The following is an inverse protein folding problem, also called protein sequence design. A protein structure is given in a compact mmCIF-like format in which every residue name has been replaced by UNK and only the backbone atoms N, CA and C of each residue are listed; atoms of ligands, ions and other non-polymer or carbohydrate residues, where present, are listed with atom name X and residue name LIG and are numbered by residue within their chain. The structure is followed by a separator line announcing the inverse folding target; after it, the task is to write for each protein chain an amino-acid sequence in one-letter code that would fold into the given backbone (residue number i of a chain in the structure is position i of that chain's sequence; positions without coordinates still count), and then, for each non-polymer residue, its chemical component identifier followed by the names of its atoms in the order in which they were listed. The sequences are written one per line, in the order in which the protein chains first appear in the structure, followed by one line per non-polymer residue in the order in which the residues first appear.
data_IF_033290192951
#
_entry.id   IF_033290192951
#
_cell.length_a   1.000
_cell.length_b   1.000
_cell.length_c   1.000
_cell.angle_alpha   90.00
_cell.angle_beta   90.00
_cell.angle_gamma   90.00
#
_symmetry.space_group_name_H-M   'P 1'
#
loop_
_entity.id
_entity.type
_entity.pdbx_description
1 polymer ?
#
# COMPACT_ATOMS: atom_id res chain seq x y z
N UNK A 1 -56.71 47.98 -34.86
CA UNK A 1 -57.37 47.38 -33.36
C UNK A 1 -56.21 47.55 -32.81
N UNK A 2 -56.31 48.73 -31.74
CA UNK A 2 -55.63 48.95 -30.67
C UNK A 2 -56.00 47.47 -29.33
N UNK A 3 -55.12 46.81 -28.63
CA UNK A 3 -54.84 46.05 -27.73
C UNK A 3 -54.14 46.39 -26.50
N UNK A 4 -54.48 47.20 -25.58
CA UNK A 4 -53.56 46.89 -24.58
C UNK A 4 -53.51 45.52 -23.99
N UNK A 5 -52.28 45.39 -23.39
CA UNK A 5 -52.33 43.79 -22.37
C UNK A 5 -51.61 44.56 -21.35
N UNK A 6 -51.65 45.14 -20.12
CA UNK A 6 -50.95 45.18 -18.74
C UNK A 6 -50.31 43.86 -17.72
N UNK A 7 -49.12 43.56 -17.85
CA UNK A 7 -48.84 42.84 -16.70
C UNK A 7 -47.92 43.19 -16.18
N UNK A 8 -48.80 42.87 -14.86
CA UNK A 8 -48.73 42.81 -13.10
C UNK A 8 -47.41 42.18 -12.69
N UNK A 9 -46.34 42.88 -11.92
CA UNK A 9 -45.12 41.94 -11.64
C UNK A 9 -45.53 42.35 -10.22
N UNK A 10 -45.12 40.94 -9.61
CA UNK A 10 -44.91 41.11 -7.98
C UNK A 10 -43.74 41.48 -7.33
N UNK A 11 -43.21 41.69 -6.62
CA UNK A 11 -42.07 42.41 -6.00
C UNK A 11 -41.74 41.22 -4.88
N UNK A 12 -40.47 41.08 -4.82
CA UNK A 12 -40.23 39.82 -3.81
C UNK A 12 -38.32 40.45 -4.15
N UNK A 13 -38.00 40.80 -2.25
CA UNK A 13 -36.88 41.63 -2.38
C UNK A 13 -35.90 40.15 -1.50
N UNK A 14 -34.66 40.25 -1.80
CA UNK A 14 -33.58 39.43 -1.07
C UNK A 14 -32.39 39.04 -2.21
N UNK A 15 -31.23 39.62 -2.56
CA UNK A 15 -30.18 39.45 -3.14
C UNK A 15 -29.23 38.09 -2.43
N UNK A 16 -28.60 37.38 -3.11
CA UNK A 16 -27.19 36.88 -2.71
C UNK A 16 -26.73 36.69 -3.85
N UNK A 17 -25.23 36.67 -4.16
CA UNK A 17 -24.14 37.18 -5.25
C UNK A 17 -23.75 35.52 -6.10
N UNK A 18 -23.28 36.32 -7.49
CA UNK A 18 -22.89 36.09 -8.40
C UNK A 18 -21.52 34.55 -8.15
N UNK A 19 -22.11 33.56 -8.72
CA UNK A 19 -20.77 32.77 -9.16
C UNK A 19 -20.81 31.48 -9.80
N UNK A 20 -21.07 31.40 -11.41
CA UNK A 20 -20.94 30.60 -12.18
C UNK A 20 -21.57 29.30 -11.72
N UNK A 21 -22.47 29.40 -13.47
CA UNK A 21 -22.79 27.16 -13.51
C UNK A 21 -22.53 27.82 -14.95
N UNK A 22 -21.44 26.80 -15.57
CA UNK A 22 -21.60 27.01 -17.24
C UNK A 22 -22.78 25.96 -17.85
N UNK A 23 -23.89 26.53 -18.32
CA UNK A 23 -24.34 25.41 -19.26
C UNK A 23 -24.35 25.57 -20.72
N UNK A 24 -23.65 24.71 -20.91
CA UNK A 24 -23.07 25.45 -22.84
C UNK A 24 -23.76 23.87 -23.54
N UNK A 25 -25.05 23.79 -24.20
CA UNK A 25 -25.98 23.12 -25.42
C UNK A 25 -25.18 23.46 -26.45
N UNK A 26 -24.73 22.54 -26.85
CA UNK A 26 -24.71 22.92 -28.62
C UNK A 26 -24.72 21.46 -29.53
N UNK A 27 -25.66 21.29 -30.09
CA UNK A 27 -26.00 20.23 -31.44
C UNK A 27 -25.01 20.52 -32.50
N UNK A 28 -24.67 19.31 -32.90
CA UNK A 28 -24.45 19.05 -34.36
C UNK A 28 -23.35 18.09 -34.46
N UNK A 29 -23.25 16.69 -35.20
CA UNK A 29 -23.87 16.63 -36.49
C UNK A 29 -23.70 14.94 -36.49
N UNK A 30 -24.46 14.55 -37.39
CA UNK A 30 -24.43 12.90 -38.02
C UNK A 30 -23.47 13.08 -39.53
N UNK A 31 -22.60 11.59 -39.14
CA UNK A 31 -21.98 11.03 -39.99
C UNK A 31 -21.96 9.59 -40.49
N UNK A 32 -23.10 8.92 -40.91
CA UNK A 32 -22.72 7.98 -41.87
C UNK A 32 -22.15 7.49 -42.18
N UNK A 33 -21.24 6.12 -42.35
CA UNK A 33 -20.73 5.85 -43.69
C UNK A 33 -20.29 4.25 -42.80
N UNK A 34 -20.92 3.34 -44.06
CA UNK A 34 -20.71 1.73 -43.83
C UNK A 34 -19.56 1.24 -44.08
N UNK A 35 -19.66 -0.14 -43.78
CA UNK A 35 -18.81 -1.13 -44.31
C UNK A 35 -18.50 -2.39 -43.35
N UNK A 36 -19.28 -3.49 -42.77
CA UNK A 36 -19.26 -4.63 -43.95
C UNK A 36 -17.68 -5.20 -43.51
N UNK A 37 -17.84 -6.71 -43.05
CA UNK A 37 -16.81 -7.66 -43.25
C UNK A 37 -16.38 -8.37 -41.93
N UNK A 38 -17.32 -9.27 -42.45
CA UNK A 38 -16.83 -11.33 -42.04
C UNK A 38 -15.87 -11.03 -40.61
N UNK A 39 -16.85 -11.97 -39.42
CA UNK A 39 -16.70 -13.63 -39.25
C UNK A 39 -15.94 -14.12 -39.57
N UNK A 40 -15.10 -14.79 -38.58
CA UNK A 40 -14.38 -16.17 -38.16
C UNK A 40 -14.35 -16.94 -37.00
N UNK A 41 -15.31 -18.38 -37.29
CA UNK A 41 -15.32 -19.38 -36.18
C UNK A 41 -14.00 -19.86 -36.06
N UNK A 42 -13.95 -20.40 -35.18
CA UNK A 42 -12.75 -21.55 -34.57
C UNK A 42 -13.53 -22.18 -33.57
N UNK A 43 -14.63 -23.02 -33.61
CA UNK A 43 -14.90 -23.89 -32.25
C UNK A 43 -13.76 -25.08 -32.08
N UNK A 44 -13.71 -25.51 -32.01
CA UNK A 44 -12.94 -26.75 -31.80
C UNK A 44 -13.14 -27.78 -30.19
N UNK A 45 -13.80 -29.04 -30.23
CA UNK A 45 -14.14 -29.63 -29.48
C UNK A 45 -13.51 -30.42 -28.78
N UNK A 46 -13.90 -30.44 -27.33
CA UNK A 46 -13.70 -32.58 -26.72
C UNK A 46 -12.34 -33.14 -26.70
N UNK A 47 -12.12 -32.78 -25.47
CA UNK A 47 -11.68 -34.47 -25.09
C UNK A 47 -12.43 -34.41 -23.19
N UNK A 48 -13.42 -35.26 -23.24
CA UNK A 48 -14.06 -35.54 -21.78
C UNK A 48 -12.60 -36.54 -21.65
N UNK A 49 -12.32 -36.75 -20.23
CA UNK A 49 -12.21 -37.76 -19.59
C UNK A 49 -12.65 -38.05 -17.69
N UNK A 50 -13.32 -39.03 -17.46
CA UNK A 50 -14.21 -39.63 -16.59
C UNK A 50 -13.14 -40.23 -15.82
N UNK A 51 -13.65 -39.92 -14.15
CA UNK A 51 -13.21 -40.61 -12.72
C UNK A 51 -13.07 -41.98 -13.10
N UNK A 52 -11.89 -42.27 -11.77
CA UNK A 52 -12.53 -43.56 -10.95
C UNK A 52 -11.34 -43.21 -9.72
N UNK A 53 -11.55 -42.93 -8.54
CA UNK A 53 -10.96 -42.95 -7.12
C UNK A 53 -10.03 -44.27 -6.68
N UNK A 54 -9.32 -44.38 -5.94
CA UNK A 54 -8.91 -45.21 -5.27
C UNK A 54 -8.59 -44.79 -3.45
N UNK A 55 -9.08 -45.83 -2.99
CA UNK A 55 -9.39 -46.00 -1.39
C UNK A 55 -7.73 -46.37 -0.43
N UNK A 56 -7.64 -46.00 0.31
CA UNK A 56 -7.64 -46.82 1.95
C UNK A 56 -6.52 -47.98 2.05
N UNK A 57 -5.51 -47.90 2.90
CA UNK A 57 -5.12 -48.53 3.98
C UNK A 57 -3.80 -47.75 4.77
N UNK A 58 -3.83 -47.80 5.83
CA UNK A 58 -3.93 -48.92 7.06
C UNK A 58 -2.60 -47.99 7.54
N UNK A 59 -2.49 -47.78 8.85
CA UNK A 59 -2.83 -48.13 10.31
C UNK A 59 -1.73 -48.96 10.64
N UNK A 60 -0.74 -48.35 11.40
CA UNK A 60 -0.05 -49.22 12.00
C UNK A 60 0.58 -48.66 13.66
N UNK A 61 0.03 -48.91 14.90
CA UNK A 61 0.48 -48.21 16.05
C UNK A 61 1.39 -48.99 16.58
N UNK A 62 2.34 -48.53 17.11
CA UNK A 62 3.16 -49.02 18.87
C UNK A 62 3.32 -48.19 19.52
N UNK A 63 2.70 -48.25 20.56
CA UNK A 63 2.72 -47.37 21.99
C UNK A 63 4.00 -48.28 22.14
N UNK A 64 5.00 -47.63 23.49
CA UNK A 64 5.81 -47.97 24.84
C UNK A 64 6.65 -46.88 25.24
N UNK A 65 5.66 -46.55 26.05
CA UNK A 65 5.85 -47.11 27.86
C UNK A 65 7.08 -46.19 28.01
N UNK A 66 7.08 -44.79 29.42
CA UNK A 66 8.36 -44.49 30.69
C UNK A 66 8.78 -46.13 31.19
N UNK A 67 9.51 -45.50 31.88
CA UNK A 67 9.24 -44.65 33.36
C UNK A 67 10.10 -43.97 33.87
N UNK A 68 9.75 -42.68 34.31
CA UNK A 68 10.27 -42.01 35.88
C UNK A 68 11.14 -42.74 37.04
N UNK A 69 12.18 -42.00 37.52
CA UNK A 69 12.46 -41.99 39.00
C UNK A 69 13.68 -41.15 39.02
N UNK A 70 13.69 -39.70 40.00
CA UNK A 70 14.11 -39.52 41.31
C UNK A 70 15.60 -39.11 41.05
N UNK A 71 16.08 -38.81 41.99
CA UNK A 71 15.67 -37.68 43.51
C UNK A 71 16.94 -36.80 44.05
N UNK A 72 16.51 -35.98 44.65
CA UNK A 72 17.53 -35.20 45.34
C UNK A 72 18.40 -34.89 45.10
N UNK A 73 19.40 -33.51 46.11
CA UNK A 73 18.88 -32.97 47.21
C UNK A 73 20.03 -31.99 47.55
N UNK A 74 20.10 -30.71 48.07
CA UNK A 74 21.26 -30.07 48.43
C UNK A 74 21.18 -28.44 48.64
N UNK A 75 20.64 -28.04 49.80
CA UNK A 75 20.80 -26.39 50.18
C UNK A 75 21.93 -25.89 50.64
N UNK A 76 22.89 -25.12 50.59
CA UNK A 76 23.06 -24.13 51.60
C UNK A 76 22.87 -22.12 51.30
N UNK A 77 23.60 -21.21 52.37
CA UNK A 77 23.16 -20.25 52.44
C UNK A 77 23.86 -18.97 52.43
N UNK A 78 22.97 -17.71 51.94
CA UNK A 78 23.26 -16.62 51.96
C UNK A 78 24.60 -15.94 52.59
N UNK A 79 25.33 -14.48 52.44
CA UNK A 79 24.43 -13.24 52.37
C UNK A 79 25.31 -12.15 51.70
N UNK A 80 24.59 -10.99 50.79
CA UNK A 80 25.13 -9.41 51.26
C UNK A 80 25.44 -9.15 50.15
N UNK A 81 25.37 -7.13 50.08
CA UNK A 81 25.31 -6.39 49.73
C UNK A 81 25.29 -6.21 47.48
N UNK A 82 24.14 -4.97 47.34
CA UNK A 82 24.28 -3.47 47.71
C UNK A 82 25.12 -2.46 46.75
N UNK A 83 24.25 -1.47 45.71
CA UNK A 83 25.00 -0.53 45.16
C UNK A 83 25.56 -0.47 43.81
N UNK A 84 25.01 -0.07 42.57
CA UNK A 84 25.58 1.08 42.14
C UNK A 84 26.11 0.57 40.41
N UNK A 85 25.42 0.67 39.22
CA UNK A 85 26.37 0.72 37.93
C UNK A 85 25.03 2.15 37.36
N UNK A 86 26.20 3.25 37.55
CA UNK A 86 25.90 4.05 36.42
C UNK A 86 25.43 4.34 35.00
N UNK A 87 24.69 4.52 34.68
CA UNK A 87 23.97 4.77 33.33
C UNK A 87 24.46 5.53 32.57
N UNK A 88 25.75 4.97 31.72
CA UNK A 88 26.22 5.78 30.88
C UNK A 88 25.84 6.19 29.14
N UNK A 89 24.88 6.69 29.51
CA UNK A 89 23.94 7.26 28.30
C UNK A 89 25.22 7.44 26.97
N UNK A 90 25.40 6.86 26.13
CA UNK A 90 26.08 7.13 25.19
C UNK A 90 25.32 7.45 23.85
N UNK A 91 25.16 9.00 24.15
CA UNK A 91 24.29 9.57 23.27
C UNK A 91 25.18 9.58 21.71
N UNK A 92 24.66 9.48 20.55
CA UNK A 92 24.81 9.14 19.28
C UNK A 92 23.81 10.49 18.64
N UNK A 93 24.73 11.26 17.66
CA UNK A 93 24.03 12.64 17.72
C UNK A 93 22.83 12.71 16.23
N UNK A 94 21.95 12.81 16.68
CA UNK A 94 20.99 13.65 16.04
C UNK A 94 21.39 14.79 15.55
N UNK A 95 21.27 14.67 14.10
CA UNK A 95 21.73 15.72 13.20
C UNK A 95 20.07 16.11 13.03
N UNK A 96 20.02 17.18 13.58
CA UNK A 96 19.11 18.46 13.29
C UNK A 96 19.38 19.57 12.66
N UNK A 97 19.41 19.79 11.86
CA UNK A 97 19.98 20.25 10.55
C UNK A 97 19.86 20.07 9.48
N UNK A 98 19.45 21.91 8.90
CA UNK A 98 18.47 21.87 7.47
C UNK A 98 20.22 22.16 6.71
N UNK A 99 20.61 20.63 6.26
CA UNK A 99 21.19 20.53 4.61
C UNK A 99 20.43 20.24 3.63
N UNK A 100 20.45 20.52 2.66
CA UNK A 100 19.31 20.94 1.34
C UNK A 100 20.02 19.12 1.01
N UNK A 101 18.94 18.54 0.51
CA UNK A 101 18.48 17.15 0.11
C UNK A 101 19.59 17.04 -1.15
N UNK A 102 20.41 15.95 -0.85
CA UNK A 102 21.43 16.04 -2.43
C UNK A 102 20.45 15.55 -3.69
N UNK A 103 21.02 15.89 -4.52
CA UNK A 103 20.27 16.35 -6.14
C UNK A 103 19.93 14.49 -6.62
N UNK A 104 18.34 14.21 -7.04
CA UNK A 104 17.90 13.21 -7.72
C UNK A 104 17.68 13.07 -8.93
N UNK A 105 18.42 11.83 -9.05
CA UNK A 105 17.97 11.00 -10.20
C UNK A 105 16.75 11.09 -10.77
N UNK A 106 15.89 11.66 -11.30
CA UNK A 106 14.24 11.54 -11.29
C UNK A 106 13.96 10.26 -12.20
N UNK A 107 14.55 10.05 -12.90
CA UNK A 107 14.89 9.01 -13.67
C UNK A 107 15.24 7.73 -13.03
N UNK A 108 16.10 7.53 -12.05
CA UNK A 108 16.61 6.12 -11.47
C UNK A 108 15.74 5.38 -10.40
N UNK A 109 15.18 6.88 -9.82
CA UNK A 109 15.29 6.94 -7.89
C UNK A 109 13.63 7.14 -7.90
N UNK A 110 13.02 8.00 -8.91
CA UNK A 110 12.12 8.45 -8.75
C UNK A 110 11.37 9.72 -8.75
N UNK A 111 9.86 10.40 -8.78
CA UNK A 111 9.82 12.01 -8.87
C UNK A 111 10.03 12.19 -6.90
N UNK A 112 10.76 12.98 -6.78
CA UNK A 112 10.92 13.89 -5.03
C UNK A 112 9.15 13.88 -4.31
N UNK A 113 8.54 14.37 -5.62
CA UNK A 113 7.42 15.16 -5.29
C UNK A 113 6.39 14.44 -4.44
N UNK A 114 6.41 13.12 -4.65
CA UNK A 114 5.41 12.32 -3.60
C UNK A 114 6.85 11.94 -1.82
N UNK A 115 7.72 12.00 -2.37
CA UNK A 115 8.22 11.81 -0.82
C UNK A 115 7.93 13.43 -0.03
N UNK A 116 8.31 14.27 -0.93
CA UNK A 116 7.43 15.73 0.08
C UNK A 116 6.53 15.96 0.14
N UNK A 117 5.58 15.52 0.08
CA UNK A 117 4.39 15.25 0.24
C UNK A 117 4.21 14.62 1.32
N UNK A 118 4.42 13.42 1.30
CA UNK A 118 4.14 12.56 2.48
C UNK A 118 5.07 13.11 3.90
N UNK A 119 6.06 13.52 3.58
CA UNK A 119 7.04 14.14 4.57
C UNK A 119 6.36 15.49 5.09
N UNK A 120 5.70 16.49 4.41
CA UNK A 120 4.54 17.45 4.53
C UNK A 120 3.66 17.09 5.51
N UNK A 121 3.23 16.30 4.97
CA UNK A 121 1.87 15.62 5.33
C UNK A 121 2.51 14.96 7.19
N UNK A 122 3.61 14.46 7.21
CA UNK A 122 3.82 13.89 8.42
C UNK A 122 4.29 15.14 9.76
N UNK A 123 5.13 16.06 9.16
CA UNK A 123 5.42 17.32 10.16
C UNK A 123 3.76 18.06 10.10
N UNK A 124 2.70 18.58 9.36
CA UNK A 124 1.68 18.94 9.48
C UNK A 124 1.06 18.06 10.76
N UNK A 125 0.92 16.93 10.76
CA UNK A 125 -0.06 16.15 11.52
C UNK A 125 0.90 16.17 13.08
N UNK A 126 1.54 16.24 12.65
CA UNK A 126 2.80 16.31 14.08
C UNK A 126 3.26 14.32 14.43
N UNK A 127 3.33 13.50 13.03
CA UNK A 127 3.50 12.46 13.29
C UNK A 127 5.32 12.19 13.29
N UNK A 128 5.45 11.03 14.11
CA UNK A 128 6.34 11.02 14.55
C UNK A 128 7.38 9.56 13.53
N UNK A 129 8.26 10.26 12.87
CA UNK A 129 9.00 9.17 11.73
C UNK A 129 10.47 9.31 11.69
N UNK A 130 10.55 8.01 11.46
CA UNK A 130 12.38 8.18 11.33
C UNK A 130 12.67 8.28 9.50
N UNK A 131 13.50 8.84 9.25
CA UNK A 131 13.93 8.84 7.92
C UNK A 131 15.56 8.77 7.78
N UNK A 132 15.63 7.88 6.27
CA UNK A 132 17.47 7.11 6.31
C UNK A 132 17.67 7.74 4.66
N UNK A 133 17.95 8.33 4.41
CA UNK A 133 19.01 8.36 2.97
C UNK A 133 20.50 7.08 2.70
N UNK A 134 20.25 6.14 2.12
CA UNK A 134 20.88 5.45 1.67
C UNK A 134 20.63 4.84 0.00
N UNK A 135 21.53 4.46 -0.66
CA UNK A 135 22.16 3.50 -2.16
C UNK A 135 20.98 2.94 -2.70
N UNK A 136 20.49 2.72 -4.00
CA UNK A 136 19.03 2.37 -4.29
C UNK A 136 19.29 0.53 -3.73
N UNK A 137 18.26 0.40 -3.41
CA UNK A 137 17.99 -1.51 -2.55
C UNK A 137 17.47 -2.26 -4.04
N UNK A 138 17.27 -3.07 -4.50
CA UNK A 138 16.86 -3.67 -5.23
C UNK A 138 15.72 -4.55 -4.62
N UNK A 139 16.35 -5.07 -3.10
CA UNK A 139 15.61 -6.67 -2.83
C UNK A 139 14.92 -5.45 -1.07
N UNK A 140 13.91 -6.54 -1.01
CA UNK A 140 13.76 -6.30 0.26
C UNK A 140 14.68 -6.77 1.83
N UNK A 141 15.56 -7.28 1.48
CA UNK A 141 16.65 -8.04 1.96
C UNK A 141 17.83 -6.79 1.96
N UNK A 142 18.14 -6.24 1.12
CA UNK A 142 18.89 -4.89 0.78
C UNK A 142 18.13 -3.53 1.56
N UNK A 143 16.73 -3.59 1.49
CA UNK A 143 16.14 -2.43 2.24
C UNK A 143 16.36 -2.97 4.19
N UNK A 144 15.96 -3.90 4.09
CA UNK A 144 16.26 -4.41 5.64
C UNK A 144 18.04 -4.06 6.24
N UNK A 145 18.54 -4.45 5.46
CA UNK A 145 20.15 -4.22 5.45
C UNK A 145 20.84 -3.09 5.85
N UNK A 146 20.35 -2.17 4.87
CA UNK A 146 20.65 -0.92 4.92
C UNK A 146 20.05 -0.14 6.27
N UNK A 147 18.64 -0.37 6.49
CA UNK A 147 17.98 0.22 7.63
C UNK A 147 18.81 -0.28 8.80
N UNK A 148 18.73 -1.44 9.30
CA UNK A 148 19.86 -1.85 10.16
C UNK A 148 21.26 -1.02 10.19
N UNK A 149 21.80 -0.95 9.28
CA UNK A 149 23.39 -0.12 9.01
C UNK A 149 22.76 1.28 9.58
N UNK A 150 22.01 1.76 9.24
CA UNK A 150 21.26 3.26 9.65
C UNK A 150 20.73 3.21 11.00
N UNK A 151 20.82 2.10 12.24
CA UNK A 151 20.27 2.19 13.38
C UNK A 151 18.83 1.88 14.04
N UNK A 152 17.86 1.06 12.77
CA UNK A 152 17.16 0.54 13.09
C UNK A 152 17.05 -0.72 13.69
N UNK A 153 17.50 -0.94 14.67
CA UNK A 153 17.62 -2.66 15.15
C UNK A 153 16.05 -2.99 15.10
N UNK A 154 14.97 -2.25 15.63
CA UNK A 154 13.19 -3.15 15.60
C UNK A 154 12.90 -3.55 14.15
N UNK A 155 13.55 -3.04 12.95
CA UNK A 155 13.00 -3.46 11.47
C UNK A 155 13.56 -4.81 11.57
N UNK A 156 12.22 -5.27 10.60
CA UNK A 156 12.23 -6.98 10.16
C UNK A 156 11.57 -6.77 8.85
N UNK A 157 11.67 -8.07 8.08
CA UNK A 157 11.56 -7.89 6.89
C UNK A 157 9.64 -8.24 7.43
N UNK A 158 8.75 -8.27 8.13
CA UNK A 158 7.37 -8.37 8.30
C UNK A 158 7.23 -7.13 8.74
N UNK A 159 8.01 -6.27 9.31
CA UNK A 159 7.57 -4.89 9.48
C UNK A 159 7.86 -3.67 8.24
N UNK A 160 8.68 -4.52 7.04
CA UNK A 160 9.33 -3.94 5.89
C UNK A 160 7.87 -3.78 5.08
N UNK A 161 6.82 -2.82 4.87
CA UNK A 161 5.86 -2.84 4.23
C UNK A 161 6.06 -2.37 2.88
N UNK A 162 5.77 -3.25 2.08
CA UNK A 162 5.86 -3.01 0.51
C UNK A 162 4.46 -2.85 -0.49
N UNK A 163 4.59 -1.94 -1.45
CA UNK A 163 3.24 -1.59 -1.95
C UNK A 163 3.03 -1.73 -3.31
N UNK A 164 2.23 -2.22 -3.74
CA UNK A 164 2.74 -3.24 -5.29
C UNK A 164 0.27 -2.34 -5.88
N UNK A 165 1.25 -1.40 -6.85
CA UNK A 165 0.18 -1.06 -7.68
C UNK A 165 -0.64 -2.24 -9.06
N UNK A 166 -1.96 -2.40 -8.50
CA UNK A 166 -2.91 -3.50 -8.95
C UNK A 166 -3.92 -2.54 -9.80
N UNK A 167 -3.91 -3.22 -11.10
CA UNK A 167 -4.75 -2.12 -12.32
C UNK A 167 -5.81 -3.07 -12.63
N UNK A 168 -7.20 -2.69 -12.34
CA UNK A 168 -8.09 -3.35 -13.18
C UNK A 168 -9.21 -2.38 -14.29
N UNK A 169 -8.50 -2.63 -15.51
CA UNK A 169 -8.90 -1.62 -16.66
C UNK A 169 -10.40 -1.99 -16.72
N UNK A 170 -11.24 -2.91 -16.77
CA UNK A 170 -12.52 -3.43 -16.51
C UNK A 170 -13.83 -2.57 -15.72
N UNK A 171 -12.39 -2.03 -14.33
CA UNK A 171 -13.42 -1.22 -13.53
C UNK A 171 -13.10 0.24 -13.99
N UNK A 172 -14.09 1.08 -14.37
CA UNK A 172 -13.98 2.42 -14.80
C UNK A 172 -13.57 3.55 -13.84
N UNK A 173 -14.35 3.12 -12.79
CA UNK A 173 -14.64 4.17 -11.84
C UNK A 173 -13.40 3.66 -10.64
N UNK A 174 -12.95 2.75 -10.69
CA UNK A 174 -11.70 2.58 -9.37
C UNK A 174 -10.73 1.82 -9.99
N UNK A 175 -10.46 1.63 -11.28
CA UNK A 175 -8.98 1.18 -11.95
C UNK A 175 -8.06 0.96 -11.16
N UNK A 176 -7.69 1.34 -9.92
CA UNK A 176 -6.41 1.17 -9.18
C UNK A 176 -6.81 0.88 -8.14
N UNK A 177 -5.93 0.02 -7.49
CA UNK A 177 -5.93 -0.58 -5.81
C UNK A 177 -4.41 -0.69 -5.87
N UNK A 178 -3.53 -0.14 -4.44
CA UNK A 178 -2.76 -0.32 -3.60
C UNK A 178 -2.56 -1.33 -2.78
N UNK A 179 -1.82 -2.36 -3.16
CA UNK A 179 -1.45 -3.54 -1.69
C UNK A 179 -0.48 -3.77 -1.45
N UNK A 180 -0.54 -3.09 0.16
CA UNK A 180 0.69 -3.34 1.09
C UNK A 180 0.36 -3.96 1.82
N UNK A 181 1.32 -5.01 2.16
CA UNK A 181 1.61 -5.71 2.77
C UNK A 181 3.34 -5.94 3.03
N UNK A 182 3.82 -6.92 4.55
CA UNK A 182 5.00 -7.24 4.77
C UNK A 182 5.66 -8.02 3.89
N UNK A 183 7.16 -7.62 3.81
CA UNK A 183 7.96 -7.86 2.56
C UNK A 183 8.05 -9.34 2.63
N UNK A 184 8.32 -10.27 3.55
CA UNK A 184 8.26 -11.53 3.96
C UNK A 184 6.86 -12.64 3.13
N UNK A 185 6.07 -11.83 3.21
CA UNK A 185 4.63 -12.23 2.30
C UNK A 185 4.71 -12.31 0.63
N UNK A 186 4.23 -13.04 0.48
CA UNK A 186 3.70 -12.59 -0.92
C UNK A 186 1.72 -12.53 -1.30
N UNK A 187 1.64 -11.80 -2.21
CA UNK A 187 0.61 -11.60 -2.85
C UNK A 187 -0.47 -12.66 -3.33
N UNK A 188 -1.74 -13.31 -2.41
CA UNK A 188 -2.73 -14.28 -2.99
C UNK A 188 -3.77 -13.98 -4.03
N UNK A 189 -3.49 -13.62 -5.22
CA UNK A 189 -4.11 -13.15 -6.25
C UNK A 189 -5.32 -13.81 -6.26
N UNK A 190 -5.60 -14.79 -5.69
CA UNK A 190 -7.02 -15.31 -5.76
C UNK A 190 -8.09 -14.58 -5.32
N UNK A 191 -7.17 -14.20 -3.54
CA UNK A 191 -8.15 -13.24 -2.35
C UNK A 191 -7.62 -11.89 -3.30
N UNK A 192 -6.88 -11.35 -3.54
CA UNK A 192 -7.42 -9.78 -3.93
C UNK A 192 -7.58 -9.29 -5.02
N UNK A 193 -8.34 -9.94 -6.08
CA UNK A 193 -8.74 -10.12 -7.08
C UNK A 193 -10.27 -9.85 -6.23
N UNK A 194 -11.18 -10.25 -5.22
CA UNK A 194 -12.02 -10.18 -4.76
C UNK A 194 -12.56 -8.51 -4.35
N UNK A 195 -11.30 -7.75 -4.06
CA UNK A 195 -11.29 -6.33 -4.12
C UNK A 195 -12.44 -5.43 -5.18
N UNK A 196 -12.69 -5.93 -5.86
CA UNK A 196 -13.49 -5.50 -7.34
C UNK A 196 -14.49 -6.40 -7.55
N UNK A 197 -15.68 -5.27 -7.90
CA UNK A 197 -17.17 -6.43 -8.15
C UNK A 197 -17.26 -7.45 -9.22
N UNK A 198 -16.20 -7.14 -9.63
CA UNK A 198 -15.59 -7.78 -11.12
C UNK A 198 -14.24 -8.20 -10.97
N UNK A 199 -13.96 -9.18 -10.22
CA UNK A 199 -12.37 -9.50 -9.91
C UNK A 199 -11.70 -10.08 -11.58
N UNK A 200 -12.36 -10.06 -12.65
CA UNK A 200 -11.74 -10.48 -13.50
C UNK A 200 -10.80 -9.52 -14.51
N UNK A 201 -9.53 -9.52 -14.25
CA UNK A 201 -8.66 -8.78 -15.03
C UNK A 201 -7.78 -8.00 -14.30
N UNK A 202 -7.95 -7.91 -13.60
CA UNK A 202 -6.79 -6.94 -12.28
C UNK A 202 -5.64 -7.94 -12.49
N UNK A 203 -4.24 -7.54 -12.85
CA UNK A 203 -3.01 -7.58 -12.88
C UNK A 203 -2.71 -6.47 -12.26
N UNK A 204 -0.88 -6.64 -11.83
CA UNK A 204 0.10 -5.93 -11.94
C UNK A 204 0.14 -4.56 -12.96
N UNK A 205 0.30 -3.43 -11.90
CA UNK A 205 0.69 -2.53 -12.68
C UNK A 205 2.24 -2.97 -13.86
N UNK A 206 2.14 -2.39 -14.99
CA UNK A 206 3.45 -1.96 -15.52
C UNK A 206 4.37 -0.76 -15.18
N UNK A 207 5.91 -1.00 -15.37
CA UNK A 207 6.52 0.35 -15.19
C UNK A 207 5.90 1.24 -15.18
N UNK A 208 5.18 1.63 -16.45
CA UNK A 208 4.91 2.75 -17.23
C UNK A 208 3.89 2.95 -16.60
N UNK A 209 3.15 2.53 -16.32
CA UNK A 209 1.34 3.22 -15.32
C UNK A 209 1.85 2.89 -13.92
N UNK A 210 2.85 2.24 -13.26
CA UNK A 210 3.17 2.61 -11.83
C UNK A 210 4.03 4.26 -11.88
N UNK A 211 4.77 4.62 -12.99
CA UNK A 211 5.09 6.05 -13.02
C UNK A 211 3.63 7.31 -13.25
N UNK A 212 3.33 6.80 -13.74
CA UNK A 212 2.48 7.47 -14.51
C UNK A 212 1.03 7.83 -13.11
N UNK A 213 1.57 6.53 -12.55
CA UNK A 213 -0.18 6.86 -11.51
C UNK A 213 0.31 7.28 -10.40
N UNK A 214 1.34 6.81 -9.41
CA UNK A 214 2.25 7.23 -8.44
C UNK A 214 3.25 8.10 -8.24
N UNK A 215 3.60 8.54 -9.90
CA UNK A 215 5.47 9.53 -9.57
C UNK A 215 6.71 8.92 -9.40
N UNK A 216 6.59 7.37 -8.92
CA UNK A 216 7.49 6.38 -8.36
C UNK A 216 7.73 5.78 -9.29
N UNK A 217 9.34 5.12 -9.27
CA UNK A 217 9.41 3.84 -9.99
C UNK A 217 9.36 2.57 -8.86
N UNK A 218 9.09 1.55 -9.45
CA UNK A 218 9.09 0.28 -8.87
C UNK A 218 10.47 0.14 -7.70
N UNK A 219 9.62 -0.53 -6.51
CA UNK A 219 10.50 -0.10 -5.38
C UNK A 219 10.57 0.95 -4.52
N UNK A 220 10.05 2.01 -5.15
CA UNK A 220 10.27 3.36 -4.61
C UNK A 220 8.90 3.60 -3.89
N UNK A 221 7.67 3.05 -4.24
CA UNK A 221 6.65 3.23 -4.26
C UNK A 221 5.87 3.08 -2.63
N UNK A 222 5.39 4.75 -1.95
CA UNK A 222 5.29 4.35 -0.81
C UNK A 222 3.80 3.65 -0.21
N UNK A 223 3.16 3.34 0.69
CA UNK A 223 2.02 2.74 1.37
C UNK A 223 1.22 3.77 1.37
N UNK A 224 1.09 4.57 0.70
CA UNK A 224 0.45 5.54 0.59
C UNK A 224 -0.59 6.02 -0.69
N UNK A 225 -2.12 5.37 -1.15
CA UNK A 225 -3.26 5.43 -1.98
C UNK A 225 -3.38 7.01 -2.28
N UNK A 226 -3.66 7.56 -1.13
CA UNK A 226 -4.09 8.98 -1.41
C UNK A 226 -3.17 10.06 -1.46
N UNK A 227 -2.00 9.87 -1.58
CA UNK A 227 -0.97 10.76 -1.66
C UNK A 227 -0.50 10.83 -3.45
N UNK A 228 -1.15 10.03 -4.21
CA UNK A 228 -1.06 9.80 -5.46
C UNK A 228 -2.77 10.54 -6.46
N UNK A 229 -2.90 11.98 -6.11
CA UNK A 229 -3.50 12.77 -6.34
C UNK A 229 -4.20 12.89 -7.22
N UNK A 230 -3.84 12.71 -8.27
CA UNK A 230 -4.23 12.42 -9.96
C UNK A 230 -5.53 11.51 -10.10
N UNK A 231 -5.34 9.99 -9.32
CA UNK A 231 -6.01 8.99 -9.62
C UNK A 231 -6.79 8.62 -8.02
N UNK A 232 -7.98 8.33 -8.67
CA UNK A 232 -8.69 7.48 -7.20
C UNK A 232 -8.22 6.06 -7.06
N UNK A 233 -6.73 5.76 -6.22
CA UNK A 233 -6.28 4.55 -5.64
C UNK A 233 -6.20 4.21 -4.21
N UNK A 234 -7.48 2.99 -3.94
CA UNK A 234 -7.54 2.36 -3.06
C UNK A 234 -6.80 1.93 -2.46
N UNK A 235 -6.27 2.29 -1.00
CA UNK A 235 -5.00 1.02 -0.29
C UNK A 235 -5.68 0.29 0.99
N UNK A 236 -5.17 -1.01 -0.19
CA UNK A 236 -5.77 -2.59 0.67
C UNK A 236 -4.15 -2.61 1.46
N UNK A 237 -4.70 -2.90 2.91
CA UNK A 237 -3.57 -3.50 3.59
C UNK A 237 -3.41 -4.64 4.13
N UNK A 238 -2.50 -5.91 4.45
CA UNK A 238 -2.65 -6.88 4.90
C UNK A 238 -2.41 -6.86 6.59
N UNK A 239 -3.55 -7.22 6.98
CA UNK A 239 -3.47 -7.23 8.41
C UNK A 239 -2.22 -7.91 9.47
N UNK A 240 -1.23 -8.66 8.70
CA UNK A 240 0.48 -8.53 8.73
C UNK A 240 1.04 -7.41 9.31
N UNK A 241 0.80 -6.25 8.69
CA UNK A 241 1.82 -5.22 8.94
C UNK A 241 0.93 -4.41 10.35
N UNK A 242 -0.47 -4.41 10.39
CA UNK A 242 -1.01 -4.08 11.88
C UNK A 242 -0.31 -4.99 12.89
N UNK A 243 0.11 -5.93 13.01
CA UNK A 243 0.81 -6.77 14.39
C UNK A 243 2.09 -5.97 14.16
N UNK A 244 2.72 -4.77 13.76
CA UNK A 244 3.56 -4.59 13.89
C UNK A 244 3.76 -3.03 14.40
N UNK A 245 4.19 -2.66 15.61
CA UNK A 245 4.47 -1.27 15.95
C UNK A 245 4.60 -0.05 14.89
N UNK A 246 5.94 -0.31 14.14
CA UNK A 246 5.98 0.24 13.40
C UNK A 246 6.68 0.27 11.85
N UNK A 247 6.33 0.66 10.80
CA UNK A 247 6.40 -0.07 9.26
C UNK A 247 7.16 0.68 8.72
N UNK A 248 8.05 -0.13 7.73
CA UNK A 248 8.98 0.65 6.96
C UNK A 248 8.96 0.41 5.75
N UNK A 249 9.51 1.80 5.29
CA UNK A 249 9.27 1.29 3.63
C UNK A 249 10.25 2.00 2.69
N UNK A 250 10.40 2.18 1.29
CA UNK A 250 10.98 3.19 0.43
C UNK A 250 9.86 4.22 -0.03
N UNK A 251 10.02 5.40 0.50
CA UNK A 251 9.27 6.65 -0.13
C UNK A 251 9.20 7.42 -0.96
N UNK A 252 9.26 7.13 -2.13
CA UNK A 252 9.18 7.91 -3.39
C UNK A 252 10.31 7.76 -4.22
N UNK A 253 11.38 7.33 -2.91
CA UNK A 253 12.30 7.36 -3.73
C UNK A 253 13.00 6.07 -3.56
N UNK A 254 13.77 5.27 -4.33
CA UNK A 254 14.75 4.14 -3.81
C UNK A 254 15.79 3.80 -3.30
N UNK A 255 15.65 5.30 -2.24
CA UNK A 255 16.85 5.88 -1.76
C UNK A 255 16.50 6.76 -0.34
N UNK A 256 15.13 6.65 -0.37
CA UNK A 256 14.66 7.10 0.86
C UNK A 256 13.78 6.31 1.25
N UNK A 257 14.35 5.20 2.52
CA UNK A 257 13.34 4.97 3.87
C UNK A 257 13.02 5.58 4.88
N UNK A 258 11.47 5.51 5.15
CA UNK A 258 10.64 5.84 6.48
C UNK A 258 10.28 4.85 7.23
N UNK A 259 9.97 5.09 8.46
CA UNK A 259 9.65 4.32 9.07
C UNK A 259 8.22 5.16 10.39
N UNK A 260 7.22 4.85 10.45
CA UNK A 260 6.21 5.30 11.27
C UNK A 260 5.49 4.18 12.10
N UNK A 261 4.48 4.69 13.10
CA UNK A 261 4.01 3.96 13.28
C UNK A 261 2.95 3.24 12.70
N UNK A 262 2.19 2.62 13.15
CA UNK A 262 1.37 1.66 12.13
C UNK A 262 0.31 2.47 12.41
N UNK A 263 -0.19 2.88 13.90
CA UNK A 263 -1.59 3.55 14.20
C UNK A 263 -1.48 4.40 13.46
N UNK A 264 -0.26 5.80 13.53
CA UNK A 264 -0.75 7.20 12.80
C UNK A 264 -0.68 6.97 11.03
N UNK A 265 0.16 5.65 10.83
CA UNK A 265 0.02 5.29 9.07
C UNK A 265 -1.39 5.09 9.26
N UNK A 266 -2.20 4.31 9.95
CA UNK A 266 -3.43 4.33 9.77
C UNK A 266 -4.45 5.45 9.87
N UNK A 267 -4.42 6.30 10.92
CA UNK A 267 -4.93 7.20 10.84
C UNK A 267 -4.95 8.27 9.44
N UNK A 268 -3.92 8.45 8.95
CA UNK A 268 -2.99 9.40 8.18
C UNK A 268 -4.20 8.82 6.94
N UNK A 269 -3.53 7.58 6.13
CA UNK A 269 -3.87 6.75 5.04
C UNK A 269 -5.64 6.11 5.46
N UNK A 270 -6.06 6.15 6.32
CA UNK A 270 -7.24 5.26 6.72
C UNK A 270 -7.67 3.89 5.45
N UNK A 271 -6.98 3.00 5.42
CA UNK A 271 -6.66 2.27 4.27
C UNK A 271 -7.74 1.19 4.64
N UNK A 272 -8.31 0.11 3.87
CA UNK A 272 -8.81 -1.28 3.87
C UNK A 272 -8.02 -1.95 4.34
N UNK A 273 -8.34 -2.96 5.80
CA UNK A 273 -7.79 -3.87 6.21
C UNK A 273 -8.00 -5.34 6.20
N UNK A 274 -7.62 -6.20 4.95
CA UNK A 274 -7.87 -6.76 4.49
C UNK A 274 -7.03 -8.51 4.49
N UNK A 275 -7.14 -9.53 4.65
CA UNK A 275 -6.08 -10.47 4.48
C UNK A 275 -6.16 -10.63 3.05
N UNK A 276 -4.96 -10.53 2.65
CA UNK A 276 -4.93 -11.40 0.80
C UNK A 276 -3.23 -11.79 0.80
N UNK A 277 -2.69 -12.33 1.67
CA UNK A 277 -1.65 -12.54 1.35
C UNK A 277 -1.04 -14.24 1.58
N UNK A 278 0.16 -15.08 1.24
CA UNK A 278 0.26 -15.99 2.03
C UNK A 278 1.61 -16.09 1.92
#
# INVERSE_FOLDING_TARGET
FVGSFNFWIPWWPGGWPAGIVWLGLLLWSLSFSTGLGNSFSYRQSFLRRVVVPRRIRGGCSIASSAPMASNASGARDSPSAVVGSETKSSETPQKTGNSALPEVDVEKEGDPTTYKAIIGAFQEHKIEFRHLIHDPTPTSEDSLAVRKAGGWDDCTLASGAKAMLIVNSKDKEAPYKLAVMPADKKLNWKLFKKFWPKGKGARMATVDEVKMVTGCVPGGVPPFGSFFSNKNVETIVDPGLQTQKRINFNCGLRTRSVSVLFEDYAKLEKPTIKEFCS
#
